data_IF_148351388181
#
_entry.id   IF_148351388181
#
_cell.length_a   1.000
_cell.length_b   1.000
_cell.length_c   1.000
_cell.angle_alpha   90.00
_cell.angle_beta   90.00
_cell.angle_gamma   90.00
#
_symmetry.space_group_name_H-M   'P 1'
#
loop_
_entity.id
_entity.type
_entity.pdbx_description
1 polymer ?
#
# COMPACT_ATOMS: atom_id res chain seq x y z
N UNK A 1 6.55 -2.30 10.73
CA UNK A 1 6.11 -3.13 9.89
C UNK A 1 6.75 -2.54 8.79
N UNK A 2 7.07 -3.11 7.34
CA UNK A 2 7.18 -3.54 6.33
C UNK A 2 6.55 -3.66 5.21
N UNK A 3 6.15 -3.63 3.85
CA UNK A 3 5.33 -4.40 3.12
C UNK A 3 5.40 -3.88 1.63
N UNK A 4 5.59 -4.93 0.81
CA UNK A 4 5.56 -4.51 -0.74
C UNK A 4 4.61 -5.28 -0.90
N UNK A 5 4.11 -4.15 -2.42
CA UNK A 5 2.55 -4.69 -3.02
C UNK A 5 3.06 -4.56 -4.28
N UNK A 6 2.89 -5.91 -4.72
CA UNK A 6 2.64 -6.24 -6.11
C UNK A 6 1.64 -6.42 -6.69
N UNK A 7 1.53 -5.28 -8.11
CA UNK A 7 -0.10 -5.70 -8.63
C UNK A 7 0.24 -5.81 -10.32
N UNK A 8 -0.10 -7.02 -10.34
CA UNK A 8 -0.47 -7.56 -12.39
C UNK A 8 -1.75 -6.73 -12.80
N UNK A 9 -1.87 -5.80 -13.66
CA UNK A 9 -2.99 -4.87 -13.62
C UNK A 9 -2.75 -5.13 -15.41
N UNK A 10 -4.14 -5.08 -15.72
CA UNK A 10 -4.60 -5.31 -17.31
C UNK A 10 -5.60 -3.95 -17.76
N UNK A 11 -5.60 -4.03 -19.26
CA UNK A 11 -6.61 -2.69 -19.39
C UNK A 11 -7.80 -3.50 -20.22
N UNK A 12 -9.13 -3.65 -19.49
CA UNK A 12 -9.88 -4.42 -20.23
C UNK A 12 -11.13 -3.36 -20.24
N UNK A 13 -11.80 -3.43 -21.08
CA UNK A 13 -12.63 -2.19 -22.12
C UNK A 13 -12.81 -0.90 -21.47
N UNK A 14 -11.75 -0.37 -21.56
CA UNK A 14 -10.76 1.20 -21.16
C UNK A 14 -11.16 0.93 -19.78
N UNK A 15 -10.57 0.40 -18.96
CA UNK A 15 -10.34 0.30 -17.82
C UNK A 15 -9.48 -0.68 -17.08
N UNK A 16 -8.83 -0.28 -16.25
CA UNK A 16 -7.24 -0.76 -15.43
C UNK A 16 -7.97 -1.79 -14.47
N UNK A 17 -8.19 -3.31 -14.55
CA UNK A 17 -8.35 -4.42 -13.18
C UNK A 17 -6.93 -4.58 -12.80
N UNK A 18 -7.35 -4.90 -11.80
CA UNK A 18 -6.23 -5.76 -10.64
C UNK A 18 -6.40 -7.29 -11.28
N UNK A 19 -5.85 -7.79 -12.11
CA UNK A 19 -6.04 -9.20 -12.17
C UNK A 19 -5.20 -10.23 -11.07
N UNK A 20 -4.06 -9.97 -10.48
CA UNK A 20 -3.03 -10.54 -9.31
C UNK A 20 -2.88 -9.39 -8.65
N UNK A 21 -2.64 -9.81 -7.51
CA UNK A 21 -1.84 -8.85 -6.56
C UNK A 21 -1.07 -9.72 -4.89
N UNK A 22 -0.25 -9.64 -5.24
CA UNK A 22 0.46 -10.30 -4.33
C UNK A 22 1.52 -9.35 -3.35
N UNK A 23 1.84 -9.95 -2.26
CA UNK A 23 2.96 -8.74 -1.64
C UNK A 23 4.06 -9.71 -0.49
N UNK A 24 4.87 -9.35 -0.15
CA UNK A 24 5.90 -9.09 0.86
C UNK A 24 6.24 -8.65 1.84
N UNK A 25 6.20 -9.49 3.02
CA UNK A 25 5.55 -7.91 4.43
C UNK A 25 6.92 -8.43 5.72
N UNK A 26 7.35 -7.42 6.22
CA UNK A 26 8.26 -7.98 8.04
C UNK A 26 7.18 -7.03 8.39
N UNK A 27 6.78 -7.89 9.54
CA UNK A 27 5.97 -7.11 10.70
C UNK A 27 5.38 -8.24 11.56
N UNK A 28 4.22 -7.97 12.80
CA UNK A 28 3.74 -9.04 13.01
C UNK A 28 2.54 -9.99 12.44
N UNK A 29 2.11 -10.51 13.06
CA UNK A 29 1.15 -11.66 12.56
C UNK A 29 -0.17 -10.74 11.85
N UNK A 30 -0.41 -9.46 12.70
CA UNK A 30 -1.42 -9.09 12.34
C UNK A 30 -1.23 -7.72 10.68
N UNK A 31 0.21 -7.72 10.93
CA UNK A 31 0.48 -6.75 9.52
C UNK A 31 0.16 -8.22 8.02
N UNK A 32 0.83 -9.00 8.42
CA UNK A 32 0.25 -10.65 7.41
C UNK A 32 -0.88 -10.90 7.53
N UNK A 33 -1.65 -10.62 8.29
CA UNK A 33 -3.41 -11.00 7.75
C UNK A 33 -4.01 -9.87 6.88
N UNK A 34 -3.49 -8.66 7.88
CA UNK A 34 -4.06 -7.31 6.79
C UNK A 34 -3.25 -7.28 5.23
N UNK A 35 -2.05 -7.48 4.81
CA UNK A 35 -1.46 -7.89 4.00
C UNK A 35 -2.23 -8.95 3.12
N UNK A 36 -2.65 -9.99 3.68
CA UNK A 36 -3.04 -10.96 2.58
C UNK A 36 -4.58 -11.04 2.65
N UNK A 37 -5.26 -9.91 3.49
CA UNK A 37 -7.29 -9.53 3.29
C UNK A 37 -6.69 -8.68 2.01
N UNK A 38 -5.73 -7.92 2.38
CA UNK A 38 -5.59 -6.32 1.26
C UNK A 38 -5.96 -7.16 -0.23
N UNK A 39 -4.69 -8.04 -0.09
CA UNK A 39 -4.74 -8.64 -1.87
C UNK A 39 -6.04 -9.32 -2.09
N UNK A 40 -6.62 -9.98 -1.39
CA UNK A 40 -8.08 -10.71 -1.64
C UNK A 40 -9.09 -9.97 -1.86
N UNK A 41 -8.95 -8.37 -1.00
CA UNK A 41 -9.97 -7.70 -1.45
C UNK A 41 -9.72 -6.77 -2.76
N UNK A 42 -8.57 -6.48 -3.17
CA UNK A 42 -8.09 -5.55 -4.11
C UNK A 42 -8.49 -6.68 -5.56
N UNK A 43 -7.83 -7.38 -5.69
CA UNK A 43 -8.19 -8.64 -6.85
C UNK A 43 -9.58 -9.01 -7.46
N UNK A 44 -9.45 -8.52 -8.74
CA UNK A 44 -10.15 -8.26 -9.63
C UNK A 44 -11.10 -6.67 -9.63
N UNK A 45 -10.73 -6.18 -9.13
CA UNK A 45 -11.02 -4.85 -8.99
C UNK A 45 -10.36 -3.62 -9.71
N UNK A 46 -11.55 -2.80 -10.57
CA UNK A 46 -10.51 -2.09 -10.94
C UNK A 46 -9.47 -0.74 -10.13
N UNK A 47 -8.96 -0.07 -10.49
CA UNK A 47 -7.88 1.09 -10.05
C UNK A 47 -8.55 2.28 -8.89
N UNK A 48 -9.53 2.44 -9.76
CA UNK A 48 -10.72 3.31 -8.96
C UNK A 48 -11.41 2.78 -7.69
N UNK A 49 -11.84 1.54 -8.22
CA UNK A 49 -12.77 0.67 -6.86
C UNK A 49 -11.31 0.52 -6.07
N UNK A 50 -10.15 -0.01 -6.06
CA UNK A 50 -9.51 -0.24 -5.22
C UNK A 50 -8.51 0.94 -4.40
N UNK A 51 -8.90 2.19 -5.04
CA UNK A 51 -8.60 3.37 -4.36
C UNK A 51 -9.28 4.04 -3.55
N UNK A 52 -10.56 3.15 -3.13
CA UNK A 52 -11.70 3.62 -2.13
C UNK A 52 -11.46 2.22 -1.12
N UNK A 53 -11.03 1.35 -0.78
CA UNK A 53 -10.71 0.71 -0.03
C UNK A 53 -10.04 1.05 1.13
N UNK A 54 -10.33 0.61 2.14
CA UNK A 54 -10.00 1.59 3.45
C UNK A 54 -9.83 0.44 4.72
N UNK A 55 -8.63 1.31 5.26
CA UNK A 55 -8.31 0.36 6.63
C UNK A 55 -9.53 -0.68 7.14
N UNK A 56 -10.61 0.50 7.12
CA UNK A 56 -12.07 -0.24 7.84
C UNK A 56 -12.31 -1.23 6.92
N UNK A 57 -12.33 -1.29 5.82
CA UNK A 57 -12.67 -2.75 4.83
C UNK A 57 -11.98 -3.41 5.23
N UNK A 58 -10.45 -3.40 4.94
CA UNK A 58 -9.67 -4.03 5.91
C UNK A 58 -9.73 -5.11 7.12
N UNK A 59 -9.67 -4.14 7.94
CA UNK A 59 -10.57 -4.78 9.91
C UNK A 59 -11.85 -5.68 9.74
N UNK A 60 -12.76 -4.94 9.08
CA UNK A 60 -14.17 -5.47 8.77
C UNK A 60 -14.07 -7.16 8.32
N UNK A 61 -13.11 -7.01 7.16
CA UNK A 61 -12.64 -9.14 6.83
C UNK A 61 -11.75 -9.57 7.63
N UNK A 62 -11.27 -9.12 8.61
CA UNK A 62 -10.67 -9.75 9.70
C UNK A 62 -11.16 -9.85 10.61
N UNK A 63 -12.12 -9.43 10.61
CA UNK A 63 -13.38 -9.75 12.06
C UNK A 63 -12.86 -8.55 13.16
N UNK A 64 -12.44 -7.30 12.49
CA UNK A 64 -11.81 -6.69 13.98
C UNK A 64 -9.83 -6.89 14.24
N UNK A 65 -9.25 -5.62 14.77
CA UNK A 65 -8.02 -6.13 15.63
C UNK A 65 -8.11 -5.46 16.62
N UNK A 66 -7.66 -5.97 17.96
CA UNK A 66 -7.24 -5.08 19.17
C UNK A 66 -6.55 -3.27 18.68
N UNK A 67 -7.00 -2.69 19.56
CA UNK A 67 -6.97 -0.82 18.95
C UNK A 67 -5.50 -0.90 18.79
N UNK A 68 -4.06 -1.30 19.23
CA UNK A 68 -3.09 -1.30 19.37
C UNK A 68 -2.11 -2.16 17.94
N UNK A 69 -3.35 -2.91 17.39
CA UNK A 69 -2.81 -3.05 15.87
C UNK A 69 -3.39 -3.28 14.84
N UNK A 70 -4.37 -1.66 15.29
CA UNK A 70 -5.60 -1.36 13.81
C UNK A 70 -4.30 -0.10 12.83
N UNK A 71 -2.83 -0.14 13.38
CA UNK A 71 -2.05 0.31 12.37
C UNK A 71 -1.59 -0.52 11.13
N UNK A 72 -1.56 -1.60 11.62
CA UNK A 72 -1.03 -2.68 10.59
C UNK A 72 -2.21 -2.71 9.38
N UNK A 73 -4.02 -2.46 9.67
CA UNK A 73 -4.66 -2.38 8.65
C UNK A 73 -4.52 -1.10 7.89
N UNK A 74 -3.80 0.22 8.61
CA UNK A 74 -3.62 1.61 7.81
C UNK A 74 -2.12 1.11 6.65
N UNK A 75 -0.99 0.11 7.14
CA UNK A 75 0.41 -0.13 6.48
C UNK A 75 -0.87 -1.13 5.02
N UNK A 76 -1.64 -1.50 5.04
CA UNK A 76 -1.97 -2.71 4.02
C UNK A 76 -3.37 -1.29 3.07
N UNK A 77 -3.57 -0.36 3.46
CA UNK A 77 -4.50 0.32 2.81
C UNK A 77 -3.33 1.19 2.37
N UNK A 78 -2.22 1.90 2.68
CA UNK A 78 -1.23 2.57 2.63
C UNK A 78 -0.30 2.10 0.96
N UNK A 79 0.02 0.38 0.98
CA UNK A 79 0.63 0.14 0.25
C UNK A 79 -0.21 0.13 -0.77
N UNK A 80 -2.04 -0.63 -0.84
CA UNK A 80 -2.74 -0.38 -2.09
C UNK A 80 -2.28 0.80 -3.10
N UNK A 81 -2.45 1.83 -1.85
CA UNK A 81 -2.41 3.47 -2.92
C UNK A 81 -0.96 3.80 -3.33
N UNK A 82 -0.09 3.27 -2.89
CA UNK A 82 1.42 3.64 -3.09
C UNK A 82 1.90 2.37 -4.29
N UNK A 83 1.19 1.42 -4.30
CA UNK A 83 0.91 0.63 -5.47
C UNK A 83 0.26 0.77 -7.26
N UNK A 84 -0.97 1.55 -7.00
CA UNK A 84 -1.67 2.00 -7.89
C UNK A 84 -1.10 3.27 -8.16
N UNK A 85 -0.28 4.08 -7.30
CA UNK A 85 0.09 5.49 -7.56
C UNK A 85 1.15 5.12 -8.73
N UNK A 86 2.15 4.19 -8.37
CA UNK A 86 2.97 3.74 -9.06
C UNK A 86 2.96 3.54 -10.38
N UNK A 87 1.87 2.65 -10.46
CA UNK A 87 1.30 1.69 -12.18
C UNK A 87 0.58 3.38 -12.50
N UNK A 88 0.02 4.31 -12.45
CA UNK A 88 -0.87 5.23 -12.63
C UNK A 88 0.75 6.58 -12.75
N UNK A 89 1.98 6.26 -12.41
CA UNK A 89 2.96 7.04 -12.57
C UNK A 89 3.97 6.79 -13.72
N UNK A 90 3.82 5.27 -14.01
CA UNK A 90 4.80 4.65 -14.60
C UNK A 90 3.95 4.43 -16.34
N UNK A 91 2.26 4.58 -16.41
CA UNK A 91 1.57 4.69 -17.25
C UNK A 91 1.35 5.92 -17.51
N UNK A 92 1.62 7.25 -17.38
CA UNK A 92 1.45 8.46 -17.66
C UNK A 92 -0.28 8.80 -17.47
N UNK A 93 -1.11 8.13 -16.27
CA UNK A 93 -2.32 8.37 -16.47
C UNK A 93 -2.37 9.39 -15.09
N UNK A 94 -3.50 10.23 -14.87
CA UNK A 94 -3.31 11.19 -14.55
C UNK A 94 -4.05 10.97 -12.71
N UNK A 95 -3.01 11.46 -12.11
CA UNK A 95 -2.86 11.09 -10.56
C UNK A 95 -4.20 11.98 -9.70
N UNK A 96 -5.04 11.28 -9.02
CA UNK A 96 -5.41 12.37 -8.17
C UNK A 96 -4.65 13.11 -7.47
N UNK A 97 -5.25 14.63 -7.14
CA UNK A 97 -4.66 15.15 -5.97
C UNK A 97 -4.47 14.70 -4.37
N UNK A 98 -5.53 13.98 -4.00
CA UNK A 98 -5.76 12.87 -2.60
C UNK A 98 -4.50 12.03 -2.99
N UNK A 99 -4.17 11.19 -3.68
CA UNK A 99 -3.26 10.29 -4.01
C UNK A 99 -2.02 10.79 -3.80
N UNK A 100 -1.63 12.07 -4.77
CA UNK A 100 -0.65 12.65 -4.87
C UNK A 100 0.12 13.33 -3.52
N UNK A 101 -0.90 14.15 -2.27
CA UNK A 101 -0.79 14.60 -1.81
C UNK A 101 -0.29 13.06 -0.44
N UNK A 102 -0.85 12.00 -0.86
CA UNK A 102 -0.85 10.90 0.25
C UNK A 102 0.33 10.41 0.07
N UNK A 103 0.84 10.25 -1.33
CA UNK A 103 2.25 9.98 -1.76
C UNK A 103 3.38 10.74 -1.29
N UNK A 104 3.08 12.36 -1.44
CA UNK A 104 4.09 13.29 -0.57
C UNK A 104 4.60 13.03 0.94
N UNK A 105 3.32 12.68 1.80
CA UNK A 105 3.22 13.13 3.30
C UNK A 105 4.01 11.16 3.25
N UNK A 106 4.16 10.61 3.15
CA UNK A 106 4.63 9.03 2.95
C UNK A 106 5.80 9.33 2.67
N UNK A 107 6.36 9.46 1.78
CA UNK A 107 7.86 9.57 0.73
C UNK A 107 8.56 10.83 2.23
N UNK A 108 8.37 12.17 2.59
CA UNK A 108 8.64 12.83 3.22
C UNK A 108 8.96 12.14 5.13
N UNK A 109 8.02 11.43 5.49
CA UNK A 109 8.20 10.67 6.56
C UNK A 109 9.24 9.42 6.39
N UNK A 110 9.74 8.81 4.86
CA UNK A 110 10.69 7.75 5.30
C UNK A 110 12.06 8.64 4.59
N UNK A 111 11.75 9.69 3.70
CA UNK A 111 12.91 10.38 4.14
C UNK A 111 13.79 10.86 5.53
N UNK A 112 12.95 11.26 6.42
CA UNK A 112 13.35 11.67 7.91
C UNK A 112 13.85 10.70 8.50
N UNK A 113 13.16 9.20 8.32
CA UNK A 113 13.55 8.42 8.90
C UNK A 113 14.95 7.57 8.94
N UNK A 114 15.15 7.57 6.92
CA UNK A 114 16.52 7.18 6.43
C UNK A 114 17.46 8.32 7.22
N UNK A 115 17.30 9.60 7.08
CA UNK A 115 18.11 10.46 7.54
C UNK A 115 18.25 9.89 9.11
N UNK A 116 17.29 10.08 10.15
CA UNK A 116 17.54 9.45 11.00
C UNK A 116 18.44 8.52 11.37
N UNK A 117 18.15 7.40 10.43
CA UNK A 117 18.98 6.11 10.80
C UNK A 117 20.70 6.17 10.16
N UNK A 118 20.89 6.74 8.90
CA UNK A 118 21.91 7.39 8.44
C UNK A 118 22.65 7.61 9.72
N UNK A 119 22.32 9.00 10.57
CA UNK A 119 23.27 9.96 11.42
C UNK A 119 23.01 9.13 12.62
N UNK A 120 22.55 7.53 12.96
CA UNK A 120 22.74 6.90 13.77
C UNK A 120 23.11 5.89 13.45
N UNK A 121 24.16 5.43 12.46
CA UNK A 121 24.76 4.60 11.44
C UNK A 121 24.48 3.26 11.53
N UNK A 122 23.19 3.17 11.30
CA UNK A 122 22.03 1.55 10.64
C UNK A 122 22.23 1.59 9.64
N UNK A 123 22.52 2.83 8.65
CA UNK A 123 22.11 2.54 6.97
C UNK A 123 23.50 2.98 6.42
N UNK A 124 24.29 2.28 6.03
CA UNK A 124 25.63 2.74 4.89
C UNK A 124 25.41 2.45 3.91
N UNK A 125 25.26 3.47 3.17
CA UNK A 125 25.62 3.71 1.81
C UNK A 125 24.19 3.29 0.91
N UNK A 126 23.35 3.72 -0.14
CA UNK A 126 22.35 3.82 -1.36
C UNK A 126 21.93 2.34 -1.88
N UNK A 127 21.11 2.23 -1.49
CA UNK A 127 20.66 0.40 -2.72
C UNK A 127 19.97 0.68 -3.69
#
# INVERSE_FOLDING_TARGET
DVMWLYLKIKEKNGKYVIEEAKFETFGCAAAIASSSVATEIIKGKTIEEALKVSNKDILKELGGLPLVKVHCSLLAEDAIREAIYNFMRKKGLQIPEELEKRHEKIKARLDKTLEMHKKLGYVTGEN
#
